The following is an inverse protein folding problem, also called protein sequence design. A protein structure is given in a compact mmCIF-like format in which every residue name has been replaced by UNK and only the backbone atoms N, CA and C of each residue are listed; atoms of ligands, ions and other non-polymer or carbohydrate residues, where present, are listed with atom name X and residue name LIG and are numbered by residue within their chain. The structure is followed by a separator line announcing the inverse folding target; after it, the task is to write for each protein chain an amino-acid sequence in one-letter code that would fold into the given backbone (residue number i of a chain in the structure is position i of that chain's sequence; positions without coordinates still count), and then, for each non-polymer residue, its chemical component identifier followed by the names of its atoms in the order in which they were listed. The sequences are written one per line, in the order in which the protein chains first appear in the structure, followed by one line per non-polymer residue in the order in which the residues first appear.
data_IF_876233164138
#
_entry.id   IF_876233164138
#
_cell.length_a   1.000
_cell.length_b   1.000
_cell.length_c   1.000
_cell.angle_alpha   90.00
_cell.angle_beta   90.00
_cell.angle_gamma   90.00
#
_symmetry.space_group_name_H-M   'P 1'
#
loop_
_entity.id
_entity.type
_entity.pdbx_description
1 polymer ?
#
# COMPACT_ATOMS: atom_id res chain seq x y z
N UNK A 1 -1.16 8.39 -7.48
CA UNK A 1 -0.87 9.20 -6.47
C UNK A 1 -1.34 10.86 -6.52
N UNK A 2 -0.69 11.47 -7.44
CA UNK A 2 -1.07 12.74 -7.28
C UNK A 2 -2.63 13.10 -7.91
N UNK A 3 -3.34 11.95 -8.48
CA UNK A 3 -5.01 12.63 -8.80
C UNK A 3 -5.33 11.96 -6.97
N UNK A 4 -5.22 10.76 -5.92
CA UNK A 4 -5.71 10.56 -4.73
C UNK A 4 -5.28 12.15 -3.90
N UNK A 5 -4.36 12.13 -4.13
CA UNK A 5 -3.95 13.64 -3.75
C UNK A 5 -5.18 14.93 -3.73
N UNK A 6 -5.06 15.19 -5.05
CA UNK A 6 -5.41 16.11 -5.76
C UNK A 6 -7.09 15.89 -5.22
N UNK A 7 -7.92 14.78 -5.57
CA UNK A 7 -8.92 14.52 -4.85
C UNK A 7 -9.35 14.53 -3.42
N UNK A 8 -8.28 14.25 -2.40
CA UNK A 8 -8.51 14.21 -1.04
C UNK A 8 -8.43 16.37 -0.58
N UNK A 9 -7.97 17.19 -1.48
CA UNK A 9 -7.93 18.65 -1.06
C UNK A 9 -9.07 19.09 -1.22
N UNK A 10 -9.39 18.27 -3.03
CA UNK A 10 -10.74 18.78 -3.46
C UNK A 10 -12.23 18.77 -2.44
N UNK A 11 -11.81 17.59 -1.87
CA UNK A 11 -13.02 17.50 -0.94
C UNK A 11 -12.69 17.82 0.45
N UNK A 12 -11.83 18.82 0.82
CA UNK A 12 -11.67 19.84 1.82
C UNK A 12 -12.34 20.86 1.61
N UNK A 13 -12.23 21.22 0.42
CA UNK A 13 -12.40 22.53 -0.45
C UNK A 13 -13.84 22.38 -0.88
N UNK A 14 -14.50 21.10 -1.08
CA UNK A 14 -15.88 21.37 -1.49
C UNK A 14 -16.39 21.03 -0.05
N UNK A 15 -16.50 20.48 1.35
CA UNK A 15 -16.63 20.44 2.59
C UNK A 15 -16.54 22.27 2.99
N UNK A 16 -15.93 23.35 2.59
CA UNK A 16 -15.63 24.21 3.18
C UNK A 16 -17.18 25.19 2.54
N UNK A 17 -17.46 24.76 1.41
CA UNK A 17 -18.76 25.18 0.72
C UNK A 17 -19.77 24.76 1.39
N UNK A 18 -20.19 23.49 1.82
CA UNK A 18 -21.57 22.34 2.21
C UNK A 18 -22.04 22.67 2.85
N UNK A 19 -23.20 23.46 2.76
CA UNK A 19 -24.18 23.80 3.72
C UNK A 19 -24.45 23.40 5.00
N UNK A 20 -24.92 21.51 4.06
CA UNK A 20 -25.46 20.34 4.90
C UNK A 20 -24.63 19.80 5.74
N UNK A 21 -24.50 19.72 7.33
CA UNK A 21 -23.42 19.08 7.47
C UNK A 21 -23.41 17.55 7.63
N UNK A 22 -24.56 16.82 7.61
CA UNK A 22 -24.51 15.40 7.54
C UNK A 22 -23.55 15.35 5.91
N UNK A 23 -23.91 15.85 4.80
CA UNK A 23 -23.22 15.77 3.76
C UNK A 23 -21.36 16.53 3.83
N UNK A 24 -21.55 17.48 4.51
CA UNK A 24 -19.53 17.90 4.95
C UNK A 24 -19.18 16.64 5.76
N UNK A 25 -19.69 15.93 6.52
CA UNK A 25 -19.51 14.95 7.33
C UNK A 25 -18.66 13.92 6.17
N UNK A 26 -19.84 13.29 5.40
CA UNK A 26 -19.34 12.65 4.36
C UNK A 26 -17.93 13.18 3.26
N UNK A 27 -18.15 14.20 3.41
CA UNK A 27 -17.10 14.99 2.06
C UNK A 27 -15.51 14.72 3.52
N UNK A 28 -15.61 14.49 4.41
CA UNK A 28 -15.02 15.03 5.33
C UNK A 28 -14.44 13.50 5.90
N UNK A 29 -15.09 12.27 5.65
CA UNK A 29 -14.78 10.55 6.00
C UNK A 29 -13.75 10.37 4.72
N UNK A 30 -12.41 9.88 5.08
CA UNK A 30 -11.68 9.09 4.30
C UNK A 30 -11.78 7.52 5.09
N UNK A 31 -11.87 6.41 3.65
CA UNK A 31 -11.62 5.38 4.16
C UNK A 31 -11.44 4.34 3.62
N UNK A 32 -9.73 4.10 4.32
CA UNK A 32 -8.86 3.17 3.72
C UNK A 32 -9.25 1.79 3.90
N UNK A 33 -9.41 0.95 2.83
CA UNK A 33 -9.56 -0.59 2.72
C UNK A 33 -8.18 -1.21 2.27
N UNK A 34 -7.82 -2.03 3.80
CA UNK A 34 -6.99 -3.13 3.69
C UNK A 34 -5.79 -2.70 4.75
N UNK A 35 -5.43 -3.19 5.75
CA UNK A 35 -4.55 -2.94 6.58
C UNK A 35 -2.96 -3.11 6.87
N UNK A 36 -2.49 -3.53 5.18
CA UNK A 36 -1.56 -3.68 4.24
C UNK A 36 -0.25 -2.69 4.78
N UNK A 37 0.96 -2.54 4.51
CA UNK A 37 1.42 -1.14 4.28
C UNK A 37 1.07 0.21 3.55
N UNK A 38 0.10 -0.30 2.29
CA UNK A 38 -0.10 0.86 1.85
C UNK A 38 -1.12 1.88 2.36
N UNK A 39 -1.88 0.89 2.87
CA UNK A 39 -3.09 1.20 3.73
C UNK A 39 -3.01 2.27 4.78
N UNK A 40 -2.03 1.40 5.63
CA UNK A 40 -1.15 2.06 6.89
C UNK A 40 -0.46 3.13 6.71
N UNK A 41 -0.02 3.30 5.57
CA UNK A 41 0.95 4.53 5.04
C UNK A 41 0.02 5.13 4.47
N UNK A 42 -1.07 5.33 4.17
CA UNK A 42 -1.64 6.28 3.81
C UNK A 42 -2.88 6.84 5.08
N UNK A 43 -3.27 5.74 5.44
CA UNK A 43 -3.95 6.32 6.63
C UNK A 43 -3.50 7.38 7.45
N UNK A 44 -2.01 7.29 7.73
CA UNK A 44 -1.15 8.05 8.36
C UNK A 44 -0.91 9.09 7.92
N UNK A 45 -0.41 9.59 6.41
CA UNK A 45 -0.37 10.42 5.89
C UNK A 45 -1.97 11.66 5.52
N UNK A 46 -2.69 11.00 5.70
CA UNK A 46 -3.88 11.85 5.49
C UNK A 46 -4.32 11.66 6.79
N UNK A 47 -4.33 11.41 8.33
CA UNK A 47 -4.13 12.15 9.34
C UNK A 47 -3.88 13.13 9.76
N UNK A 48 -1.94 13.06 9.16
CA UNK A 48 -1.30 13.94 9.42
C UNK A 48 -2.02 15.83 8.62
N UNK A 49 -2.00 15.27 7.14
CA UNK A 49 -2.70 16.66 6.40
C UNK A 49 -3.86 16.85 7.13
N UNK A 50 -4.84 15.92 7.72
CA UNK A 50 -5.82 16.49 8.18
C UNK A 50 -5.82 17.04 9.52
N UNK A 51 -5.13 16.56 10.71
CA UNK A 51 -5.13 17.18 11.94
C UNK A 51 -3.96 17.79 12.17
N UNK A 52 -2.88 18.11 11.42
CA UNK A 52 -2.10 19.17 11.63
C UNK A 52 -1.95 20.13 10.39
N UNK A 53 -1.84 19.94 8.87
CA UNK A 53 -1.21 20.41 7.85
C UNK A 53 -2.43 21.48 7.69
N UNK A 54 -3.45 21.21 7.46
CA UNK A 54 -4.54 21.61 7.23
C UNK A 54 -5.45 22.76 7.93
N UNK A 55 -5.49 22.43 9.37
CA UNK A 55 -6.28 23.23 10.85
C UNK A 55 -6.43 24.31 10.15
N UNK A 56 -5.23 25.10 9.52
CA UNK A 56 -5.27 26.49 9.69
C UNK A 56 -5.34 27.06 8.09
N UNK A 57 -6.09 26.53 7.57
CA UNK A 57 -6.59 26.52 5.80
C UNK A 57 -7.75 26.76 5.51
N UNK A 58 -8.68 26.59 6.20
CA UNK A 58 -10.18 26.45 6.17
C UNK A 58 -10.81 27.19 7.39
N UNK A 59 -12.42 28.07 6.81
CA UNK A 59 -12.57 29.09 7.49
C UNK A 59 -14.23 28.86 8.21
N UNK A 60 -14.89 27.91 7.51
CA UNK A 60 -16.03 26.95 7.39
C UNK A 60 -16.07 25.88 7.64
N UNK A 61 -15.13 24.98 8.31
CA UNK A 61 -14.91 24.01 8.63
C UNK A 61 -13.96 23.71 9.60
N UNK A 62 -13.45 22.93 10.41
CA UNK A 62 -12.75 22.21 11.31
C UNK A 62 -12.23 20.83 10.82
N UNK A 63 -11.25 20.99 10.24
CA UNK A 63 -10.47 19.47 9.83
C UNK A 63 -10.02 18.66 10.58
N UNK A 64 -10.15 18.87 12.16
CA UNK A 64 -10.31 18.29 13.35
C UNK A 64 -11.12 17.14 13.25
N UNK A 65 -12.51 17.70 12.56
CA UNK A 65 -13.78 16.84 12.60
C UNK A 65 -13.54 15.94 10.70
N UNK A 66 -12.68 15.54 10.23
CA UNK A 66 -12.28 14.68 9.41
C UNK A 66 -12.38 13.17 10.27
N UNK A 67 -12.57 12.06 9.27
CA UNK A 67 -12.64 10.85 10.13
C UNK A 67 -11.94 9.95 9.16
N UNK A 68 -10.65 9.44 9.77
CA UNK A 68 -9.75 8.68 8.65
C UNK A 68 -9.79 7.09 8.98
N UNK A 69 -10.79 6.42 8.56
CA UNK A 69 -10.85 5.17 8.95
C UNK A 69 -10.25 3.75 8.07
N UNK A 70 -9.66 3.13 9.16
CA UNK A 70 -8.58 1.84 8.35
C UNK A 70 -9.46 0.59 8.56
N UNK A 71 -9.78 0.15 8.01
CA UNK A 71 -10.39 -1.45 7.77
C UNK A 71 -9.87 -2.35 7.63
N UNK A 72 -9.54 -3.28 8.40
CA UNK A 72 -8.74 -4.33 7.93
C UNK A 72 -10.06 -5.70 8.26
N UNK A 73 -9.62 -6.51 7.49
CA UNK A 73 -10.40 -7.94 7.57
C UNK A 73 -10.16 -8.82 8.69
N UNK A 74 -8.50 -8.91 8.77
CA UNK A 74 -7.68 -10.03 9.82
C UNK A 74 -7.88 -9.07 10.86
N UNK A 75 -7.56 -9.78 12.40
CA UNK A 75 -7.27 -9.17 13.24
C UNK A 75 -5.99 -7.94 13.97
N UNK A 76 -5.41 -8.37 12.91
CA UNK A 76 -4.09 -7.06 12.82
C UNK A 76 -4.07 -6.14 11.53
N UNK A 77 -3.55 -5.22 11.81
CA UNK A 77 -3.00 -4.64 10.47
C UNK A 77 -1.53 -4.74 10.59
N UNK A 78 -0.65 -4.87 9.42
CA UNK A 78 0.51 -5.10 9.04
C UNK A 78 0.78 -6.54 9.05
N UNK A 79 -0.11 -7.56 8.44
CA UNK A 79 -0.45 -8.91 9.23
C UNK A 79 0.71 -9.87 8.74
N UNK A 80 1.89 -9.40 7.77
CA UNK A 80 3.56 -9.66 7.67
C UNK A 80 4.43 -9.79 8.76
N UNK A 81 4.04 -8.60 9.67
CA UNK A 81 4.65 -8.14 10.97
C UNK A 81 4.34 -8.94 12.37
N UNK A 82 5.29 -9.49 13.28
CA UNK A 82 5.37 -9.54 14.40
C UNK A 82 3.94 -8.92 14.46
N UNK A 83 2.80 -9.92 16.05
CA UNK A 83 2.34 -9.13 16.60
C UNK A 83 2.28 -7.78 17.47
N UNK A 84 3.08 -7.59 18.01
CA UNK A 84 4.13 -6.95 18.92
C UNK A 84 3.91 -5.78 18.16
N UNK A 85 4.59 -5.75 16.70
CA UNK A 85 4.74 -4.36 15.77
C UNK A 85 3.33 -3.78 15.21
N UNK A 86 2.91 -4.98 15.00
CA UNK A 86 1.36 -4.56 14.42
C UNK A 86 0.76 -3.81 15.66
N UNK A 87 0.68 -4.25 16.89
CA UNK A 87 -0.24 -3.22 17.77
C UNK A 87 0.61 -1.85 17.81
N UNK A 88 2.22 -1.64 18.11
CA UNK A 88 2.38 -0.55 17.93
C UNK A 88 1.85 0.59 17.03
N UNK A 89 1.98 -0.31 15.60
CA UNK A 89 1.61 0.19 14.71
C UNK A 89 0.38 0.54 14.73
N UNK A 90 -0.96 0.13 15.43
CA UNK A 90 -2.14 0.68 15.30
C UNK A 90 -2.40 1.60 16.74
N UNK A 91 -1.47 1.46 17.65
CA UNK A 91 -1.86 2.63 18.87
C UNK A 91 -1.01 4.07 18.25
N UNK A 92 -0.23 3.65 17.17
CA UNK A 92 0.52 4.98 17.04
C UNK A 92 -0.55 5.70 15.74
N UNK A 93 -1.09 4.83 14.68
CA UNK A 93 -2.26 5.43 13.78
C UNK A 93 -3.56 6.12 15.05
N UNK A 94 -3.94 5.29 15.95
CA UNK A 94 -4.44 5.80 16.73
C UNK A 94 -4.27 7.51 17.34
N UNK A 95 -3.37 7.09 17.84
CA UNK A 95 -2.80 8.71 18.12
C UNK A 95 -2.65 9.60 17.51
N UNK A 96 -2.47 9.31 16.13
CA UNK A 96 -2.78 10.55 15.13
C UNK A 96 -3.91 10.57 15.02
N UNK A 97 -5.16 10.12 15.53
CA UNK A 97 -6.58 10.07 15.12
C UNK A 97 -6.98 9.40 14.21
N UNK A 98 -6.26 8.13 13.82
CA UNK A 98 -7.00 7.55 12.83
C UNK A 98 -8.15 6.54 13.51
N UNK A 99 -9.22 5.98 13.39
CA UNK A 99 -9.61 5.07 13.24
C UNK A 99 -9.99 3.44 12.96
N UNK A 100 -8.76 2.69 13.62
CA UNK A 100 -8.26 1.55 13.21
C UNK A 100 -9.50 0.35 13.78
N UNK A 101 -10.14 -0.43 12.55
CA UNK A 101 -11.20 -1.25 12.58
C UNK A 101 -10.69 -2.56 11.85
N UNK A 102 -10.54 -3.52 12.78
CA UNK A 102 -9.58 -4.90 12.51
C UNK A 102 -11.05 -5.83 12.48
N UNK A 103 -10.75 -7.06 11.96
CA UNK A 103 -11.97 -8.08 12.09
C UNK A 103 -13.25 -7.73 11.10
N UNK A 104 -12.97 -6.59 10.48
CA UNK A 104 -13.78 -5.81 9.44
C UNK A 104 -13.46 -6.35 8.25
N UNK A 105 -14.64 -6.40 7.71
CA UNK A 105 -14.65 -7.20 6.16
C UNK A 105 -14.95 -5.77 5.41
N UNK A 106 -15.03 -5.63 4.63
CA UNK A 106 -15.73 -5.09 3.23
C UNK A 106 -16.55 -5.41 2.50
N UNK A 107 -17.93 -5.75 2.44
CA UNK A 107 -18.64 -7.06 1.72
C UNK A 107 -19.05 -5.78 0.49
N UNK A 108 -19.74 -4.69 0.44
CA UNK A 108 -19.43 -4.22 -1.01
C UNK A 108 -19.19 -2.25 -0.57
N UNK A 109 -18.81 -1.94 -2.01
CA UNK A 109 -19.06 -0.44 -2.33
C UNK A 109 -19.82 -0.08 -3.41
N UNK A 110 -20.88 1.57 -2.59
CA UNK A 110 -21.44 1.92 -3.62
C UNK A 110 -21.20 3.63 -3.53
N UNK A 111 -21.57 4.12 -4.58
CA UNK A 111 -20.98 5.87 -4.35
C UNK A 111 -21.42 6.17 -2.99
N UNK A 112 -20.44 6.61 -2.59
CA UNK A 112 -20.40 7.38 -1.53
C UNK A 112 -21.02 6.46 -0.46
N UNK A 113 -20.87 5.06 0.14
CA UNK A 113 -21.07 3.94 0.92
C UNK A 113 -19.98 2.73 0.59
N UNK A 114 -19.78 2.52 1.80
CA UNK A 114 -19.27 1.10 2.01
C UNK A 114 -20.20 0.22 3.06
N UNK A 115 -20.39 -1.21 2.89
CA UNK A 115 -20.78 -1.75 3.84
C UNK A 115 -19.87 -2.66 4.33
N UNK A 116 -19.71 -2.08 5.25
CA UNK A 116 -18.80 -3.69 6.02
C UNK A 116 -19.40 -4.85 7.18
N UNK A 117 -18.71 -5.66 7.31
CA UNK A 117 -19.45 -6.96 8.06
C UNK A 117 -18.29 -7.29 8.87
N UNK A 118 -18.64 -7.73 10.46
CA UNK A 118 -17.95 -7.96 11.40
C UNK A 118 -18.23 -9.55 11.85
N UNK A 119 -17.89 -10.26 12.82
CA UNK A 119 -18.67 -11.15 13.07
C UNK A 119 -20.14 -11.28 13.85
N UNK A 120 -20.48 -10.02 14.34
CA UNK A 120 -21.61 -9.96 15.07
C UNK A 120 -22.46 -8.72 14.08
N UNK A 121 -22.24 -7.95 13.32
CA UNK A 121 -23.02 -7.20 13.14
C UNK A 121 -22.31 -6.67 11.55
N UNK A 122 -23.45 -6.03 10.67
CA UNK A 122 -23.25 -5.49 9.41
C UNK A 122 -23.69 -4.09 9.19
N UNK A 123 -22.46 -3.08 8.99
CA UNK A 123 -22.67 -1.62 9.21
C UNK A 123 -22.37 -0.99 7.60
N UNK A 124 -23.14 0.63 7.94
CA UNK A 124 -22.53 1.14 6.59
C UNK A 124 -22.12 2.57 6.72
N UNK A 125 -21.22 2.69 6.18
CA UNK A 125 -19.99 3.91 6.20
C UNK A 125 -20.39 5.04 5.15
N UNK A 126 -20.85 6.07 5.61
CA UNK A 126 -21.33 7.32 4.42
C UNK A 126 -19.66 7.51 4.65
N UNK A 127 -18.89 7.84 3.10
CA UNK A 127 -17.81 8.34 2.90
C UNK A 127 -17.47 8.56 0.92
N UNK A 128 -17.35 10.13 1.20
CA UNK A 128 -16.92 10.32 -0.46
C UNK A 128 -15.65 9.63 -0.97
N UNK A 129 -14.42 9.56 -0.29
CA UNK A 129 -13.45 9.22 -0.17
C UNK A 129 -13.14 7.84 0.15
N UNK A 130 -13.19 6.83 -0.91
CA UNK A 130 -12.84 5.45 -0.09
C UNK A 130 -11.59 4.83 -1.40
N UNK A 131 -10.88 4.87 -0.46
CA UNK A 131 -9.16 4.15 -1.16
C UNK A 131 -8.91 2.27 -0.85
N UNK A 132 -9.18 2.07 -2.15
CA UNK A 132 -9.26 0.27 -1.85
C UNK A 132 -7.17 0.50 -2.07
N UNK A 133 -6.89 -0.32 -1.10
CA UNK A 133 -5.19 -0.85 -0.66
C UNK A 133 -5.15 -2.28 -0.32
N UNK A 134 -6.24 -3.38 -0.74
CA UNK A 134 -6.31 -5.06 -0.13
C UNK A 134 -6.37 -5.60 -1.30
N UNK A 135 -5.22 -6.57 -1.25
CA UNK A 135 -5.80 -8.02 -2.42
C UNK A 135 -5.07 -7.04 -3.62
N UNK A 136 -4.19 -7.65 -3.91
CA UNK A 136 -3.63 -7.94 -5.03
C UNK A 136 -4.06 -9.00 -6.01
N UNK A 137 -4.62 -8.87 -7.21
CA UNK A 137 -4.74 -9.82 -8.36
C UNK A 137 -3.73 -9.83 -9.29
N UNK A 138 -3.44 -11.32 -9.89
CA UNK A 138 -2.48 -11.00 -10.63
C UNK A 138 -3.00 -10.88 -12.33
N UNK A 139 -2.45 -10.32 -12.94
CA UNK A 139 -2.39 -9.56 -14.41
C UNK A 139 -3.33 -10.57 -15.20
N UNK A 140 -4.06 -10.45 -15.62
CA UNK A 140 -5.04 -11.03 -16.74
C UNK A 140 -3.99 -11.85 -17.57
N UNK A 141 -2.72 -11.38 -18.02
CA UNK A 141 -1.45 -12.45 -18.55
C UNK A 141 -1.22 -14.01 -18.12
N UNK A 142 -1.41 -13.59 -16.63
CA UNK A 142 -1.87 -15.03 -15.88
C UNK A 142 -2.50 -16.17 -16.99
N UNK A 143 -3.65 -15.78 -17.11
CA UNK A 143 -4.86 -16.64 -17.89
C UNK A 143 -4.10 -16.84 -18.88
N UNK A 144 -3.43 -16.39 -19.53
CA UNK A 144 -3.19 -16.23 -20.73
C UNK A 144 -1.60 -17.33 -21.02
N UNK A 145 -0.50 -17.22 -20.12
CA UNK A 145 0.15 -17.86 -20.00
C UNK A 145 -0.39 -19.26 -19.47
N UNK A 146 -1.37 -19.83 -17.94
CA UNK A 146 -1.84 -20.52 -18.19
C UNK A 146 -2.11 -21.24 -18.58
N UNK A 147 -2.97 -20.91 -20.24
CA UNK A 147 -3.78 -21.57 -20.97
C UNK A 147 -2.59 -22.31 -21.38
N UNK A 148 -1.51 -21.31 -22.40
CA UNK A 148 -0.89 -21.63 -23.41
C UNK A 148 0.25 -22.65 -22.86
N UNK A 149 0.40 -22.98 -21.40
CA UNK A 149 1.89 -23.65 -20.56
C UNK A 149 0.83 -24.82 -19.81
N UNK A 150 0.11 -24.78 -20.03
CA UNK A 150 -0.75 -25.40 -18.80
C UNK A 150 -0.30 -25.42 -17.16
N UNK A 151 0.16 -24.40 -17.06
CA UNK A 151 0.64 -23.99 -15.89
C UNK A 151 -0.72 -23.90 -14.53
N UNK A 152 -0.29 -24.50 -13.27
CA UNK A 152 -1.30 -24.47 -12.88
C UNK A 152 -1.50 -22.79 -12.01
N UNK A 153 -2.69 -22.47 -11.81
CA UNK A 153 -2.94 -20.92 -10.94
C UNK A 153 -3.28 -21.33 -9.71
N UNK A 154 -2.96 -20.34 -8.17
CA UNK A 154 -3.89 -19.86 -7.40
C UNK A 154 -5.02 -19.15 -7.94
N UNK A 155 -6.00 -18.74 -6.22
CA UNK A 155 -7.09 -18.32 -6.79
C UNK A 155 -6.78 -16.60 -7.05
N UNK A 156 -5.32 -16.39 -6.57
CA UNK A 156 -5.19 -15.10 -7.13
C UNK A 156 -4.25 -15.19 -8.72
N UNK A 157 -4.59 -15.82 -9.37
CA UNK A 157 -3.89 -15.86 -10.36
C UNK A 157 -2.44 -16.09 -10.30
N UNK A 158 -1.47 -16.27 -9.79
CA UNK A 158 -0.11 -16.32 -9.98
C UNK A 158 -0.10 -17.86 -10.05
N UNK A 159 0.94 -18.20 -11.44
CA UNK A 159 1.66 -19.13 -11.97
C UNK A 159 2.48 -19.69 -11.15
N UNK A 160 2.39 -20.96 -10.84
CA UNK A 160 3.13 -22.18 -9.87
C UNK A 160 4.50 -21.92 -11.20
N UNK A 161 5.74 -22.26 -10.47
CA UNK A 161 6.69 -22.41 -10.76
C UNK A 161 7.77 -22.83 -10.10
N UNK A 162 9.08 -23.74 -10.97
CA UNK A 162 10.24 -24.30 -10.42
C UNK A 162 10.62 -23.98 -9.41
N UNK A 163 12.11 -24.92 -8.76
CA UNK A 163 12.75 -24.25 -7.55
C UNK A 163 13.99 -23.03 -8.37
N UNK A 164 13.85 -23.09 -9.94
CA UNK A 164 14.77 -22.11 -10.34
C UNK A 164 13.46 -20.83 -10.92
N UNK A 165 12.47 -20.84 -10.56
CA UNK A 165 11.32 -20.04 -11.32
C UNK A 165 10.98 -20.10 -12.85
N UNK A 166 11.51 -21.14 -13.03
CA UNK A 166 10.89 -21.63 -14.03
C UNK A 166 9.42 -22.39 -14.55
N UNK A 167 8.21 -21.97 -15.32
CA UNK A 167 7.67 -23.09 -15.30
C UNK A 167 7.75 -24.74 -15.67
N UNK A 168 6.81 -24.95 -14.82
CA UNK A 168 6.53 -26.70 -15.14
C UNK A 168 6.71 -27.22 -16.63
N UNK A 169 7.98 -28.20 -16.90
CA UNK A 169 7.37 -28.75 -18.51
C UNK A 169 8.20 -27.52 -19.57
N UNK A 170 8.41 -26.13 -18.89
CA UNK A 170 8.70 -24.81 -19.92
C UNK A 170 10.17 -24.49 -19.65
N UNK A 171 11.27 -24.94 -19.45
CA UNK A 171 12.64 -24.85 -18.47
C UNK A 171 13.19 -23.40 -19.27
N UNK A 172 12.36 -22.88 -20.32
CA UNK A 172 13.41 -21.58 -21.07
C UNK A 172 12.06 -20.57 -20.56
N UNK A 173 11.00 -21.10 -19.54
CA UNK A 173 10.25 -19.62 -19.32
C UNK A 173 10.35 -19.41 -17.97
N UNK A 174 10.39 -18.14 -17.14
CA UNK A 174 10.86 -17.56 -16.29
C UNK A 174 9.79 -16.80 -15.76
N UNK A 175 9.16 -16.93 -14.75
CA UNK A 175 8.22 -15.86 -14.12
C UNK A 175 8.55 -15.55 -12.25
N UNK A 176 8.88 -14.33 -12.09
CA UNK A 176 9.18 -13.70 -11.12
C UNK A 176 8.01 -12.85 -10.61
N UNK A 177 8.49 -12.29 -9.41
CA UNK A 177 7.73 -11.16 -8.78
C UNK A 177 6.47 -11.17 -8.30
N UNK A 178 5.02 -10.74 -8.56
CA UNK A 178 3.73 -10.75 -8.22
C UNK A 178 3.16 -12.02 -8.94
N UNK A 179 3.60 -12.04 -9.99
CA UNK A 179 2.66 -13.11 -10.86
C UNK A 179 3.51 -14.24 -10.68
N UNK A 180 4.40 -14.74 -9.74
CA UNK A 180 5.07 -15.71 -9.62
C UNK A 180 4.33 -16.81 -7.95
N UNK A 181 3.96 -17.69 -8.44
CA UNK A 181 3.79 -18.85 -6.88
C UNK A 181 5.16 -19.45 -6.45
N UNK A 182 6.07 -19.16 -6.13
CA UNK A 182 6.94 -19.30 -5.61
C UNK A 182 6.89 -20.05 -4.22
N UNK A 183 6.70 -21.41 -3.73
CA UNK A 183 7.15 -22.03 -2.02
C UNK A 183 7.99 -22.29 -1.70
N UNK A 184 8.43 -21.09 -0.49
CA UNK A 184 9.16 -21.30 0.17
C UNK A 184 9.09 -22.03 1.61
N UNK A 185 9.92 -23.29 2.17
CA UNK A 185 9.30 -24.12 3.37
C UNK A 185 7.89 -24.22 3.65
N UNK A 186 7.29 -24.75 2.08
CA UNK A 186 5.78 -24.86 1.92
C UNK A 186 4.67 -23.59 2.29
N UNK A 187 5.05 -22.34 2.17
CA UNK A 187 4.79 -21.22 1.99
C UNK A 187 4.71 -20.80 0.72
N UNK A 188 3.77 -19.97 0.45
CA UNK A 188 4.19 -18.88 -0.60
C UNK A 188 5.00 -17.67 -0.55
N UNK A 189 6.01 -17.38 -0.96
CA UNK A 189 6.49 -15.89 -0.72
C UNK A 189 5.44 -14.98 -1.26
N UNK A 190 5.82 -13.66 -0.05
CA UNK A 190 4.73 -12.46 -0.12
C UNK A 190 4.95 -11.42 -1.61
N UNK A 191 3.60 -11.11 -1.89
CA UNK A 191 4.17 -9.91 -3.67
C UNK A 191 4.57 -8.57 -2.90
N UNK A 192 5.96 -8.70 -2.72
CA UNK A 192 6.94 -7.70 -2.00
C UNK A 192 8.30 -7.49 -3.01
N UNK A 193 8.26 -5.79 -3.57
CA UNK A 193 9.48 -5.79 -4.08
C UNK A 193 10.91 -6.36 -3.83
N UNK A 194 11.38 -6.65 -2.00
CA UNK A 194 12.51 -7.57 -2.16
C UNK A 194 12.44 -8.67 -2.37
N UNK A 195 11.52 -9.51 -2.89
CA UNK A 195 11.35 -10.80 -3.20
C UNK A 195 11.54 -11.22 -4.77
N UNK A 196 10.88 -10.03 -5.18
CA UNK A 196 11.01 -9.49 -6.59
C UNK A 196 12.34 -9.12 -7.30
N UNK A 197 12.82 -8.16 -6.57
CA UNK A 197 14.46 -8.05 -6.66
C UNK A 197 15.64 -9.08 -6.45
N UNK A 198 15.30 -9.67 -5.64
CA UNK A 198 16.35 -10.80 -5.27
C UNK A 198 15.63 -12.76 -6.76
N UNK A 199 14.73 -12.11 -6.81
CA UNK A 199 14.05 -13.36 -8.05
C UNK A 199 14.41 -13.05 -9.16
N UNK A 200 14.52 -11.17 -9.60
CA UNK A 200 15.24 -11.12 -10.92
C UNK A 200 16.53 -11.10 -10.87
N UNK A 201 17.59 -10.93 -9.89
CA UNK A 201 19.18 -10.89 -9.67
C UNK A 201 19.21 -12.55 -9.77
N UNK A 202 18.59 -13.13 -9.46
CA UNK A 202 18.76 -15.07 -9.31
C UNK A 202 18.45 -15.40 -10.62
N UNK A 203 17.50 -15.20 -11.77
CA UNK A 203 17.15 -15.46 -13.19
C UNK A 203 18.03 -14.79 -14.03
N UNK A 204 18.49 -13.88 -13.91
CA UNK A 204 19.18 -12.91 -14.50
C UNK A 204 20.86 -13.80 -14.39
N UNK A 205 21.44 -14.25 -13.26
CA UNK A 205 22.58 -15.29 -12.82
C UNK A 205 22.37 -16.90 -13.24
N UNK A 206 21.51 -17.10 -13.27
CA UNK A 206 21.07 -18.13 -13.84
C UNK A 206 21.02 -18.31 -15.48
N UNK A 207 20.37 -17.49 -15.98
CA UNK A 207 20.31 -17.40 -17.40
C UNK A 207 22.25 -17.04 -17.84
N UNK A 208 22.62 -16.58 -17.27
CA UNK A 208 24.61 -16.20 -17.60
C UNK A 208 25.32 -17.68 -17.34
N UNK A 209 24.68 -18.55 -16.51
CA UNK A 209 25.32 -19.87 -16.18
C UNK A 209 25.08 -20.46 -17.15
N UNK A 210 23.67 -20.80 -17.27
CA UNK A 210 23.04 -21.48 -18.91
C UNK A 210 23.94 -21.55 -20.23
N UNK A 211 23.81 -20.60 -20.39
CA UNK A 211 24.72 -19.20 -21.26
C UNK A 211 26.65 -20.31 -21.34
N UNK A 212 27.25 -19.87 -20.49
CA UNK A 212 28.32 -20.66 -20.30
C UNK A 212 28.30 -22.39 -19.64
N UNK A 213 27.44 -22.93 -19.73
CA UNK A 213 27.31 -24.47 -19.34
C UNK A 213 27.68 -24.51 -17.72
N UNK A 214 27.10 -23.70 -16.97
CA UNK A 214 27.38 -23.70 -15.41
C UNK A 214 25.96 -23.88 -14.55
N UNK A 215 25.94 -24.95 -13.80
CA UNK A 215 24.66 -25.22 -12.75
C UNK A 215 24.84 -24.12 -11.78
N UNK A 216 23.03 -24.21 -11.52
CA UNK A 216 22.99 -22.75 -10.78
C UNK A 216 22.35 -23.37 -9.82
N UNK A 217 22.44 -23.49 -8.10
CA UNK A 217 21.91 -23.83 -7.04
C UNK A 217 20.15 -23.45 -7.27
N UNK A 218 19.20 -24.20 -6.43
CA UNK A 218 17.72 -23.53 -6.53
C UNK A 218 17.87 -22.21 -5.88
N UNK A 219 16.13 -20.97 -6.35
CA UNK A 219 16.60 -20.09 -5.74
C UNK A 219 15.94 -20.42 -3.98
N UNK A 220 16.54 -19.57 -3.10
CA UNK A 220 15.85 -19.31 -1.97
C UNK A 220 15.63 -17.69 -1.36
N UNK A 221 14.74 -17.30 -1.16
CA UNK A 221 14.40 -15.94 -0.46
C UNK A 221 15.35 -15.83 0.45
N UNK A 222 15.91 -14.68 1.31
CA UNK A 222 16.78 -14.22 2.12
C UNK A 222 15.77 -13.06 2.82
N UNK A 223 15.11 -13.46 3.71
CA UNK A 223 14.59 -11.96 4.34
C UNK A 223 15.03 -11.30 5.00
N UNK A 224 14.97 -10.08 4.81
CA UNK A 224 16.24 -9.05 5.66
C UNK A 224 15.16 -8.32 6.20
N UNK A 225 13.94 -8.22 6.40
CA UNK A 225 13.05 -7.63 7.20
C UNK A 225 11.79 -6.91 6.79
N UNK A 226 10.92 -6.41 6.89
CA UNK A 226 10.30 -4.88 6.81
C UNK A 226 10.09 -3.80 7.35
N UNK A 227 9.48 -3.17 6.48
CA UNK A 227 9.95 -1.55 7.02
C UNK A 227 8.35 -1.10 6.60
N UNK A 228 7.54 -0.39 7.30
CA UNK A 228 6.19 0.59 7.35
C UNK A 228 6.38 1.72 7.60
N UNK A 229 5.98 3.06 7.53
CA UNK A 229 5.68 4.21 7.80
C UNK A 229 4.28 4.53 8.07
N UNK A 230 4.08 4.83 9.26
CA UNK A 230 3.00 5.37 9.90
C UNK A 230 2.58 7.04 10.23
N UNK A 231 4.00 7.72 10.24
CA UNK A 231 3.30 9.14 9.55
C UNK A 231 4.68 9.42 10.17
N UNK A 232 4.64 11.07 9.72
CA UNK A 232 5.96 11.96 9.95
C UNK A 232 7.25 11.29 11.06
N UNK A 233 6.80 11.09 12.26
CA UNK A 233 7.48 10.62 13.20
C UNK A 233 7.50 9.25 13.79
N UNK A 234 6.65 8.53 12.95
CA UNK A 234 6.37 6.72 13.28
C UNK A 234 6.80 5.75 12.32
N UNK A 235 7.52 5.03 12.21
CA UNK A 235 7.99 3.64 11.31
C UNK A 235 8.04 2.56 12.05
N UNK A 236 7.32 1.43 11.83
CA UNK A 236 7.73 -0.14 12.63
C UNK A 236 9.21 -0.26 11.48
N UNK A 237 9.82 -1.06 12.02
CA UNK A 237 10.60 -1.28 11.02
C UNK A 237 11.03 -3.13 11.88
N UNK A 238 11.29 -3.90 11.27
CA UNK A 238 11.51 -5.32 10.98
C UNK A 238 13.04 -5.71 10.75
N UNK A 239 14.29 -5.94 11.03
CA UNK A 239 15.40 -6.10 10.21
C UNK A 239 15.77 -7.29 11.26
N UNK A 240 15.99 -8.81 10.62
CA UNK A 240 16.39 -10.15 11.09
C UNK A 240 15.62 -9.89 12.18
N UNK A 241 16.13 -10.56 13.67
CA UNK A 241 15.49 -10.40 15.15
C UNK A 241 15.30 -9.13 15.66
N UNK A 242 15.71 -8.20 15.29
CA UNK A 242 16.08 -6.88 16.43
C UNK A 242 14.28 -5.99 15.72
N UNK A 243 13.65 -6.17 17.07
CA UNK A 243 12.52 -4.92 16.83
C UNK A 243 12.82 -3.77 17.03
N UNK A 244 12.83 -3.09 16.40
CA UNK A 244 12.98 -1.54 16.39
C UNK A 244 11.73 -0.50 16.41
N UNK A 245 11.12 0.24 17.59
CA UNK A 245 9.82 1.36 17.10
C UNK A 245 10.64 2.49 18.00
N UNK A 246 10.36 3.55 17.81
CA UNK A 246 10.50 4.60 17.92
C UNK A 246 11.18 5.67 16.73
N UNK A 247 12.00 6.78 17.44
CA UNK A 247 12.65 7.73 16.24
C UNK A 247 13.82 6.84 15.83
N UNK A 248 14.97 6.09 16.36
CA UNK A 248 16.00 5.32 15.58
C UNK A 248 15.46 4.56 14.64
N UNK A 249 14.18 3.66 14.45
CA UNK A 249 13.13 2.87 13.46
C UNK A 249 13.36 4.27 12.23
N UNK A 250 13.11 5.58 12.47
CA UNK A 250 12.74 6.74 11.25
C UNK A 250 14.03 6.58 10.50
N UNK A 251 15.32 6.39 11.35
CA UNK A 251 16.23 6.80 10.80
C UNK A 251 17.05 5.66 10.05
N UNK A 252 16.76 4.73 10.42
CA UNK A 252 17.04 3.48 9.96
C UNK A 252 16.06 3.15 8.93
N UNK A 253 14.83 3.61 8.59
CA UNK A 253 13.95 3.21 7.79
C UNK A 253 14.35 4.41 6.86
N UNK A 254 14.88 5.48 6.67
CA UNK A 254 15.31 6.50 5.97
C UNK A 254 17.04 5.65 5.27
N UNK A 255 17.56 5.62 5.94
CA UNK A 255 19.07 4.73 5.45
C UNK A 255 18.70 3.40 4.39
N UNK A 256 17.87 2.88 5.02
CA UNK A 256 17.43 1.39 4.07
C UNK A 256 16.46 1.53 2.89
N UNK A 257 15.87 2.44 2.95
CA UNK A 257 14.78 3.06 2.08
C UNK A 257 15.73 3.85 1.12
N UNK A 258 16.74 4.86 1.45
CA UNK A 258 17.57 5.17 0.27
C UNK A 258 18.51 4.12 -0.19
N UNK A 259 19.16 3.26 1.06
CA UNK A 259 19.86 2.22 -0.23
C UNK A 259 18.98 1.45 -1.27
N UNK A 260 17.91 1.05 -1.09
CA UNK A 260 17.12 0.14 -2.04
C UNK A 260 16.52 1.25 -2.92
N UNK A 261 16.62 2.68 -3.45
CA UNK A 261 16.71 3.32 -4.24
C UNK A 261 17.58 2.72 -5.21
N UNK A 262 16.75 2.57 -6.71
CA UNK A 262 17.68 2.20 -7.60
C UNK A 262 18.27 3.08 -8.41
N UNK A 263 18.17 4.36 -8.35
CA UNK A 263 18.41 5.68 -9.31
C UNK A 263 19.70 6.13 -8.44
N UNK A 264 20.84 6.30 -8.93
CA UNK A 264 22.07 6.89 -8.15
C UNK A 264 22.07 8.05 -8.31
N UNK A 265 21.80 8.80 -8.43
CA UNK A 265 21.75 10.27 -8.79
C UNK A 265 21.01 11.03 -8.25
N UNK A 266 19.66 11.03 -7.59
CA UNK A 266 18.71 11.91 -6.72
C UNK A 266 19.14 11.41 -5.52
N UNK A 267 19.73 10.76 -4.96
CA UNK A 267 19.65 10.30 -2.97
C UNK A 267 19.65 11.39 -2.13
N UNK A 268 20.60 12.10 -2.96
CA UNK A 268 20.81 13.60 -1.97
C UNK A 268 19.96 14.75 -1.82
N UNK A 269 19.48 14.24 -3.11
CA UNK A 269 18.57 15.79 -3.48
C UNK A 269 17.20 14.97 -2.36
N UNK A 270 16.48 13.78 -3.00
CA UNK A 270 15.50 13.62 -1.87
C UNK A 270 16.14 13.17 -0.59
N UNK A 271 17.03 13.15 -0.04
CA UNK A 271 17.54 13.67 1.40
C UNK A 271 17.13 14.81 2.10
N UNK A 272 18.03 15.68 1.14
CA UNK A 272 17.76 16.93 1.47
C UNK A 272 16.67 17.94 1.17
N UNK A 273 15.52 17.29 -0.03
CA UNK A 273 13.80 17.77 0.07
C UNK A 273 13.41 17.16 0.88
N UNK A 274 13.56 15.54 1.74
CA UNK A 274 13.02 15.23 2.81
C UNK A 274 13.73 15.91 3.70
N UNK A 275 14.50 16.48 4.85
CA UNK A 275 15.36 16.86 5.89
C UNK A 275 14.76 18.30 5.54
N UNK A 276 14.53 19.09 4.42
CA UNK A 276 13.67 20.45 4.36
C UNK A 276 12.89 20.33 4.91
N UNK A 277 12.09 19.64 3.97
CA UNK A 277 10.77 19.12 4.43
C UNK A 277 10.11 18.77 5.76
N UNK A 278 11.09 18.08 6.30
CA UNK A 278 11.27 18.04 7.78
C UNK A 278 11.36 19.21 8.82
N UNK A 279 12.48 19.91 8.73
CA UNK A 279 12.68 21.14 9.08
C UNK A 279 11.72 22.14 9.34
N UNK A 280 11.17 22.63 7.76
CA UNK A 280 11.17 23.74 7.18
C UNK A 280 9.45 23.94 7.07
N UNK A 281 8.61 22.49 7.61
CA UNK A 281 6.93 22.62 7.73
C UNK A 281 6.74 23.54 6.34
N UNK A 282 7.22 23.07 5.54
CA UNK A 282 7.16 23.99 4.30
C UNK A 282 6.57 22.66 3.05
N UNK A 283 5.38 22.88 2.67
CA UNK A 283 4.89 22.00 2.20
C UNK A 283 5.18 22.78 0.86
N UNK A 284 5.76 22.09 -0.39
CA UNK A 284 5.79 22.61 -1.89
C UNK A 284 4.60 23.30 -2.51
N UNK A 285 4.60 23.61 -3.01
CA UNK A 285 3.30 24.31 -4.49
C UNK A 285 2.04 23.31 -4.36
N UNK A 286 0.85 23.59 -3.67
CA UNK A 286 -0.11 22.56 -3.95
C UNK A 286 -0.89 22.76 -5.04
N UNK A 287 -0.48 21.80 -6.11
CA UNK A 287 -0.30 22.53 -7.41
C UNK A 287 -2.07 21.44 -7.48
N UNK A 288 -3.13 21.36 -7.62
CA UNK A 288 -4.10 20.90 -8.65
C UNK A 288 -4.19 20.85 -10.02
N UNK A 289 -2.68 19.91 -10.17
CA UNK A 289 -2.99 19.87 -11.98
C UNK A 289 -3.74 19.08 -12.61
N UNK A 290 -5.33 19.31 -12.82
CA UNK A 290 -5.87 18.03 -13.83
C UNK A 290 -7.58 18.50 -13.85
N UNK A 291 -8.11 18.40 -14.80
CA UNK A 291 -9.74 18.30 -15.18
C UNK A 291 -9.82 16.82 -14.42
N UNK A 292 -10.27 17.13 -13.43
CA UNK A 292 -10.60 15.74 -12.01
C UNK A 292 -12.18 15.33 -12.92
N UNK A 293 -12.86 16.21 -14.02
CA UNK A 293 -14.40 15.84 -13.68
C UNK A 293 -14.25 15.00 -15.05
N UNK A 294 -12.90 14.58 -15.96
CA UNK A 294 -13.44 13.88 -17.27
C UNK A 294 -12.69 12.33 -16.75
N UNK A 295 -12.11 12.33 -15.99
CA UNK A 295 -11.84 11.09 -15.73
C UNK A 295 -12.93 10.10 -14.87
N UNK A 296 -13.56 10.69 -14.27
CA UNK A 296 -14.49 9.85 -13.78
C UNK A 296 -16.37 9.83 -14.54
N UNK A 297 -16.83 10.89 -15.35
CA UNK A 297 -17.37 10.90 -16.17
C UNK A 297 -17.51 9.74 -17.13
N UNK A 298 -16.29 9.25 -17.73
CA UNK A 298 -15.59 8.32 -18.35
C UNK A 298 -15.96 6.61 -17.84
N UNK A 299 -16.74 6.66 -16.56
CA UNK A 299 -16.69 5.27 -15.69
C UNK A 299 -18.03 4.97 -15.55
N UNK A 300 -18.83 6.32 -15.98
CA UNK A 300 -20.48 6.22 -15.65
C UNK A 300 -20.90 6.19 -17.34
N UNK A 301 -20.08 5.82 -18.42
CA UNK A 301 -20.40 5.66 -19.80
C UNK A 301 -20.04 4.37 -20.20
N UNK A 302 -18.99 3.25 -19.46
CA UNK A 302 -18.78 2.39 -19.70
C UNK A 302 -19.66 0.79 -19.05
N UNK A 303 -20.37 1.46 -18.15
CA UNK A 303 -21.02 0.61 -17.50
C UNK A 303 -22.54 0.88 -18.05
N UNK A 304 -22.63 1.68 -19.24
CA UNK A 304 -23.93 1.74 -20.08
C UNK A 304 -24.17 1.06 -21.50
N UNK A 305 -23.76 0.24 -21.29
CA UNK A 305 -23.40 -0.56 -22.76
C UNK A 305 -23.15 -2.18 -22.19
#
# INVERSE_FOLDING_TARGET
ALQIRSYIFEQFEIAEREPDPQKRQELLTFVLVGGGPTGVEMAGAIAELAFSTLRKDFRNIDTGDAKVILLEAGPFILPAYPEKLSEKAKKALEKLGVIVRTNTMVTDIQPGKIQVKTESNSDLISAKTIVWSAGVKASGFSKILSAATHAETDRGGRIAVNADLSIPNHPDIFVIGDLALFKQDGKPLPGVAPVAMQQGKYVANLIRNKVSAKKTAPFRYLDKGNLAVIGRNAAVAQIWKFHLSDWNSTIIWLFVHIAYLIEFDNRMMVLFQWGWNYFTRNSGARLITGEINKIFAAKETVESE
#
